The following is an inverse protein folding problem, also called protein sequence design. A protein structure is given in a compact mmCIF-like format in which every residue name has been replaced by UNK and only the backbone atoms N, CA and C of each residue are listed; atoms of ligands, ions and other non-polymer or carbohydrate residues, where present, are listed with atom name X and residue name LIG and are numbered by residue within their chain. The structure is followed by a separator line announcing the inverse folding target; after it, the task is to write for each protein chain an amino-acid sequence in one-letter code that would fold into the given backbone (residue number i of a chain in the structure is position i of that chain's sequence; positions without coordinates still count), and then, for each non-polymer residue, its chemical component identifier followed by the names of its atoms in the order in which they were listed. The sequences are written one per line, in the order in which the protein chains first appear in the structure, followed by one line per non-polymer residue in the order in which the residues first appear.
data_IF_778070408974
#
_entry.id   IF_778070408974
#
_cell.length_a   1.000
_cell.length_b   1.000
_cell.length_c   1.000
_cell.angle_alpha   90.00
_cell.angle_beta   90.00
_cell.angle_gamma   90.00
#
_symmetry.space_group_name_H-M   'P 1'
#
loop_
_entity.id
_entity.type
_entity.pdbx_description
1 polymer ?
#
# COMPACT_ATOMS: atom_id res chain seq x y z
N UNK A 1 -15.70 16.58 8.67
CA UNK A 1 -15.65 16.83 6.94
C UNK A 1 -16.28 15.81 6.46
N UNK A 2 -17.29 15.88 5.61
CA UNK A 2 -17.72 14.47 4.74
C UNK A 2 -16.61 13.86 3.96
N UNK A 3 -16.75 13.09 4.43
CA UNK A 3 -15.55 11.60 3.89
C UNK A 3 -15.66 12.08 2.39
N UNK A 4 -16.46 12.26 1.60
CA UNK A 4 -16.63 12.33 0.27
C UNK A 4 -15.24 13.35 -0.70
N UNK A 5 -15.26 14.87 0.35
CA UNK A 5 -14.52 15.24 0.37
C UNK A 5 -12.86 15.67 0.91
N UNK A 6 -12.89 14.94 2.06
CA UNK A 6 -11.38 13.86 2.21
C UNK A 6 -10.88 13.16 1.70
N UNK A 7 -11.32 12.27 1.20
CA UNK A 7 -11.08 10.73 0.39
C UNK A 7 -10.23 11.46 -0.56
N UNK A 8 -10.96 12.00 -1.99
CA UNK A 8 -9.94 12.62 -2.66
C UNK A 8 -8.33 13.26 -2.67
N UNK A 9 -8.81 14.27 -1.73
CA UNK A 9 -7.55 15.18 -1.03
C UNK A 9 -6.24 14.03 -0.29
N UNK A 10 -7.01 13.13 0.12
CA UNK A 10 -5.77 11.84 0.86
C UNK A 10 -5.44 11.41 -0.23
N UNK A 11 -6.22 10.82 -1.14
CA UNK A 11 -5.21 9.81 -2.27
C UNK A 11 -4.90 10.84 -2.99
N UNK A 12 -4.51 12.51 -3.35
CA UNK A 12 -3.60 12.59 -3.97
C UNK A 12 -2.91 13.14 -3.15
N UNK A 13 -2.78 13.44 -2.11
CA UNK A 13 -1.44 13.32 -0.72
C UNK A 13 -0.58 12.72 -1.13
N UNK A 14 -1.02 11.31 -0.75
CA UNK A 14 -0.51 10.19 -0.84
C UNK A 14 0.07 9.65 -2.22
N UNK A 15 0.12 10.19 -3.11
CA UNK A 15 0.03 9.54 -4.48
C UNK A 15 1.70 10.73 -4.64
N UNK A 16 1.30 12.01 -4.37
CA UNK A 16 2.20 12.99 -4.59
C UNK A 16 3.46 12.81 -3.68
N UNK A 17 3.61 12.14 -2.32
CA UNK A 17 4.49 11.78 -1.18
C UNK A 17 5.37 10.86 -2.05
N UNK A 18 4.35 9.72 -3.06
CA UNK A 18 4.91 8.46 -3.56
C UNK A 18 5.64 9.37 -5.04
N UNK A 19 5.14 9.76 -5.42
CA UNK A 19 5.64 10.09 -6.69
C UNK A 19 7.34 11.06 -6.10
N UNK A 20 7.02 12.01 -4.71
CA UNK A 20 8.19 12.35 -4.26
C UNK A 20 9.82 11.56 -3.97
N UNK A 21 9.04 10.43 -3.37
CA UNK A 21 10.04 9.36 -2.78
C UNK A 21 10.61 8.83 -4.17
N UNK A 22 9.51 7.99 -5.07
CA UNK A 22 10.35 7.68 -5.92
C UNK A 22 11.45 8.26 -6.88
N UNK A 23 10.75 9.61 -7.08
CA UNK A 23 12.08 10.96 -7.62
C UNK A 23 13.08 10.60 -6.69
N UNK A 24 12.93 10.44 -5.25
CA UNK A 24 14.24 11.15 -4.48
C UNK A 24 15.16 9.28 -5.20
N UNK A 25 14.40 8.34 -4.99
CA UNK A 25 15.33 7.39 -5.40
C UNK A 25 15.72 7.15 -6.98
N UNK A 26 15.66 8.25 -7.77
CA UNK A 26 15.61 7.90 -8.86
C UNK A 26 17.05 9.02 -9.35
N UNK A 27 16.77 10.18 -8.06
CA UNK A 27 17.70 10.68 -8.50
C UNK A 27 19.26 10.11 -7.66
N UNK A 28 19.28 9.86 -6.42
CA UNK A 28 19.95 8.85 -5.50
C UNK A 28 20.68 7.69 -6.41
N UNK A 29 20.05 7.35 -7.45
CA UNK A 29 20.88 6.53 -8.57
C UNK A 29 21.24 7.12 -9.47
N UNK A 30 21.37 7.83 -9.04
CA UNK A 30 22.49 8.91 -10.28
C UNK A 30 24.02 9.03 -9.52
N UNK A 31 23.71 8.98 -8.57
CA UNK A 31 24.87 9.68 -7.56
C UNK A 31 25.89 8.80 -7.07
N UNK A 32 25.03 7.58 -6.47
CA UNK A 32 25.61 6.53 -5.90
C UNK A 32 25.02 5.42 -6.76
N UNK A 33 26.54 4.10 -6.57
CA UNK A 33 27.10 3.11 -7.10
C UNK A 33 26.23 1.99 -6.20
N UNK A 34 25.03 1.60 -5.96
CA UNK A 34 24.37 0.91 -5.46
C UNK A 34 23.10 0.96 -6.28
N UNK A 35 22.24 -0.20 -6.29
CA UNK A 35 20.91 -0.74 -6.61
C UNK A 35 20.21 -0.06 -5.79
N UNK A 36 19.72 1.24 -6.09
CA UNK A 36 18.99 2.08 -5.56
C UNK A 36 18.01 2.65 -6.31
N UNK A 37 17.87 2.13 -7.68
CA UNK A 37 16.69 2.31 -8.76
C UNK A 37 15.81 1.66 -8.69
N UNK A 38 14.48 2.40 -8.65
CA UNK A 38 13.04 2.57 -8.11
C UNK A 38 12.40 1.54 -9.04
N UNK A 39 12.43 0.19 -8.67
CA UNK A 39 11.47 -0.66 -9.61
C UNK A 39 10.45 -0.77 -9.54
N UNK A 40 10.04 0.18 -11.28
CA UNK A 40 8.95 0.72 -11.87
C UNK A 40 8.32 -0.39 -12.57
N UNK A 41 8.78 -1.25 -12.35
CA UNK A 41 7.52 -2.43 -13.15
C UNK A 41 7.23 -3.04 -11.67
N UNK A 42 7.67 -2.74 -10.84
CA UNK A 42 6.94 -3.64 -9.24
C UNK A 42 6.08 -2.31 -8.61
N UNK A 43 6.74 -1.59 -9.22
CA UNK A 43 5.55 0.02 -8.37
C UNK A 43 4.45 -0.01 -9.33
N UNK A 44 4.55 0.10 -10.68
CA UNK A 44 3.06 -0.06 -11.68
C UNK A 44 2.60 -1.22 -11.71
N UNK A 45 3.16 -2.57 -11.06
CA UNK A 45 2.22 -4.02 -10.71
C UNK A 45 1.49 -3.53 -9.62
N UNK A 46 1.89 -2.72 -8.47
CA UNK A 46 1.68 -2.94 -7.10
C UNK A 46 0.38 -1.63 -7.68
N UNK A 47 0.73 -0.47 -8.16
CA UNK A 47 -0.02 0.65 -8.46
C UNK A 47 -1.78 -0.18 -9.09
N UNK A 48 -1.54 -0.49 -10.03
CA UNK A 48 -2.31 -1.11 -10.45
C UNK A 48 -3.37 -2.51 -9.96
N UNK A 49 -2.58 -3.22 -8.79
CA UNK A 49 -2.98 -4.11 -8.09
C UNK A 49 -3.90 -2.91 -7.31
N UNK A 50 -3.68 -1.99 -6.40
CA UNK A 50 -3.99 -1.39 -5.38
C UNK A 50 -5.40 -0.77 -6.05
N UNK A 51 -5.39 0.40 -7.43
CA UNK A 51 -6.60 0.36 -8.02
C UNK A 51 -7.27 -0.21 -8.48
N UNK A 52 -7.46 -1.20 -8.92
CA UNK A 52 -8.00 -2.59 -8.97
C UNK A 52 -9.23 -3.01 -7.89
N UNK A 53 -8.51 -3.67 -6.73
CA UNK A 53 -8.59 -4.03 -5.56
C UNK A 53 -9.38 -2.96 -4.65
N UNK A 54 -9.12 -1.95 -4.84
CA UNK A 54 -9.78 -0.91 -4.15
C UNK A 54 -10.93 -0.39 -4.92
N UNK A 55 -11.37 -0.53 -5.85
CA UNK A 55 -12.01 -0.86 -7.11
C UNK A 55 -13.33 -1.73 -6.67
N UNK A 56 -13.10 -2.84 -6.51
CA UNK A 56 -13.48 -4.00 -5.96
C UNK A 56 -13.29 -4.57 -4.58
N UNK A 57 -13.51 -3.77 -4.29
CA UNK A 57 -13.38 -3.34 -2.70
C UNK A 57 -14.55 -2.83 -2.65
N UNK A 58 -14.72 -1.35 -2.74
CA UNK A 58 -15.71 -0.63 -2.79
C UNK A 58 -16.87 -1.37 -3.62
N UNK A 59 -16.79 -1.71 -4.03
CA UNK A 59 -17.86 -2.48 -5.05
C UNK A 59 -18.90 -3.87 -4.24
N UNK A 60 -17.48 -4.38 -3.25
CA UNK A 60 -18.03 -5.53 -2.29
C UNK A 60 -18.19 -5.14 -1.18
N UNK A 61 -17.56 -4.17 -0.58
CA UNK A 61 -18.39 -2.75 0.49
C UNK A 61 -19.70 -3.50 1.09
N UNK A 62 -20.81 -3.27 0.36
CA UNK A 62 -22.26 -3.43 0.64
C UNK A 62 -22.44 -4.66 0.74
N UNK A 63 -21.93 -5.88 0.86
CA UNK A 63 -21.98 -7.37 1.28
C UNK A 63 -21.43 -7.79 2.29
N UNK A 64 -20.32 -6.97 2.49
CA UNK A 64 -19.41 -7.41 3.74
C UNK A 64 -20.31 -6.97 4.78
N UNK A 65 -20.15 -8.00 6.25
CA UNK A 65 -20.46 -7.56 7.57
C UNK A 65 -19.16 -6.89 8.21
N UNK A 66 -19.48 -5.93 9.46
CA UNK A 66 -17.88 -5.14 9.41
C UNK A 66 -17.33 -5.99 10.42
N UNK A 67 -18.17 -7.31 10.74
CA UNK A 67 -16.91 -8.40 12.24
C UNK A 67 -16.71 -9.42 11.12
N UNK A 68 -16.87 -9.34 9.90
CA UNK A 68 -15.36 -10.25 8.96
C UNK A 68 -14.60 -9.39 8.52
N UNK A 69 -15.02 -8.28 8.51
CA UNK A 69 -13.62 -7.11 8.09
C UNK A 69 -12.63 -7.18 8.74
N UNK A 70 -12.51 -7.02 10.57
CA UNK A 70 -12.19 -6.68 11.78
C UNK A 70 -11.79 -8.12 11.61
N UNK A 71 -12.17 -9.43 11.76
CA UNK A 71 -11.46 -10.72 12.00
C UNK A 71 -10.58 -11.01 11.14
N UNK A 72 -10.76 -10.25 9.81
CA UNK A 72 -9.73 -10.45 8.94
C UNK A 72 -8.33 -9.76 8.94
N UNK A 73 -8.43 -8.56 9.00
CA UNK A 73 -7.43 -7.40 9.62
C UNK A 73 -6.68 -7.85 10.50
N UNK A 74 -7.49 -8.57 11.66
CA UNK A 74 -7.15 -8.83 13.01
C UNK A 74 -5.87 -10.04 12.81
N UNK A 75 -6.77 -11.43 12.00
CA UNK A 75 -6.20 -12.58 11.84
C UNK A 75 -4.65 -12.21 10.50
N UNK A 76 -4.77 -11.16 10.08
CA UNK A 76 -3.71 -10.63 9.22
C UNK A 76 -2.88 -10.24 10.03
N UNK A 77 -2.96 -9.55 11.07
CA UNK A 77 -1.96 -8.91 11.93
C UNK A 77 -1.45 -9.72 12.47
N UNK A 78 -2.10 -10.60 13.35
CA UNK A 78 -1.72 -11.78 13.73
C UNK A 78 -0.70 -12.42 13.44
N UNK A 79 -1.29 -12.85 12.08
CA UNK A 79 -0.02 -13.86 10.76
C UNK A 79 1.14 -13.53 10.71
N UNK A 80 1.22 -11.90 10.14
CA UNK A 80 2.36 -11.50 9.79
C UNK A 80 3.16 -11.21 10.85
N UNK A 81 2.94 -10.85 12.40
CA UNK A 81 3.08 -10.71 13.44
C UNK A 81 3.79 -12.20 13.60
N UNK A 82 3.35 -13.01 13.98
CA UNK A 82 3.91 -14.48 14.19
C UNK A 82 5.21 -14.46 12.78
N UNK A 83 4.36 -14.79 12.10
CA UNK A 83 6.04 -15.26 10.80
C UNK A 83 7.18 -14.14 10.91
N UNK A 84 6.74 -12.61 11.33
CA UNK A 84 8.06 -12.01 11.85
C UNK A 84 8.84 -12.79 12.63
N UNK A 85 8.20 -12.93 13.99
CA UNK A 85 8.35 -13.41 15.30
C UNK A 85 9.60 -14.64 15.08
N UNK A 86 8.41 -15.58 14.44
CA UNK A 86 9.14 -17.33 14.23
C UNK A 86 10.57 -17.05 13.01
N UNK A 87 10.73 -15.59 12.54
CA UNK A 87 11.98 -15.31 11.35
C UNK A 87 13.05 -14.80 12.28
N UNK A 88 12.77 -14.09 13.38
CA UNK A 88 14.08 -13.66 14.26
C UNK A 88 13.86 -14.34 15.18
N UNK A 89 13.22 -15.54 15.27
CA UNK A 89 13.52 -16.63 16.66
C UNK A 89 14.50 -17.97 15.97
N UNK A 90 14.33 -18.11 14.45
CA UNK A 90 15.27 -19.09 13.50
C UNK A 90 16.56 -18.12 13.08
#
# INVERSE_FOLDING_TARGET
MPVAKVAPAALAATFVTSVVGAGTYALLSLTTTGDIAPYWSLGLACGLGGLCGGYLGARLQPRLPETALKLLLGVLALGIGGLYAVQILR
#
